data_IF_021954178919
#
_entry.id   IF_021954178919
#
_cell.length_a   1.000
_cell.length_b   1.000
_cell.length_c   1.000
_cell.angle_alpha   90.00
_cell.angle_beta   90.00
_cell.angle_gamma   90.00
#
_symmetry.space_group_name_H-M   'P 1'
#
loop_
_entity.id
_entity.type
_entity.pdbx_description
1 polymer ?
#
# COMPACT_ATOMS: atom_id res chain seq x y z
N UNK A 1 28.95 -3.92 -14.72
CA UNK A 1 27.96 -4.80 -13.67
C UNK A 1 27.90 -3.38 -12.42
N UNK A 2 26.42 -2.45 -13.16
CA UNK A 2 26.41 -1.22 -12.00
C UNK A 2 24.86 -1.80 -11.72
N UNK A 3 24.58 -1.29 -9.95
CA UNK A 3 23.37 -1.40 -9.83
C UNK A 3 22.89 -0.50 -10.49
N UNK A 4 21.29 -1.25 -11.19
CA UNK A 4 20.04 -0.75 -11.62
C UNK A 4 19.11 -0.80 -10.73
N UNK A 5 18.88 0.80 -10.34
CA UNK A 5 17.62 0.99 -9.64
C UNK A 5 16.50 0.80 -9.91
N UNK A 6 16.08 -0.69 -9.80
CA UNK A 6 14.74 -1.35 -10.26
C UNK A 6 13.12 -0.94 -9.18
N UNK A 7 13.66 0.49 -9.12
CA UNK A 7 11.89 1.00 -8.70
C UNK A 7 12.25 2.25 -9.74
N UNK A 8 10.37 1.71 -10.32
CA UNK A 8 9.09 2.89 -10.88
C UNK A 8 8.24 2.28 -11.48
N UNK A 9 7.46 3.23 -11.49
CA UNK A 9 6.34 3.33 -12.79
C UNK A 9 7.23 4.04 -13.96
N UNK A 10 6.98 3.29 -15.20
CA UNK A 10 8.18 3.72 -16.26
C UNK A 10 6.86 5.34 -16.60
N UNK A 11 7.56 6.23 -16.25
CA UNK A 11 7.19 7.53 -16.86
C UNK A 11 7.16 8.64 -17.99
N UNK A 12 8.66 7.97 -18.34
CA UNK A 12 9.02 8.33 -19.72
C UNK A 12 10.63 7.58 -19.98
N UNK A 13 10.80 6.96 -21.13
CA UNK A 13 12.41 6.43 -21.26
C UNK A 13 13.21 6.52 -22.32
N UNK A 14 14.44 7.04 -22.47
CA UNK A 14 14.90 7.08 -23.39
C UNK A 14 15.39 5.76 -24.48
N UNK A 15 14.79 6.08 -25.68
CA UNK A 15 14.92 4.95 -26.72
C UNK A 15 15.73 3.57 -27.10
N UNK A 16 17.10 4.34 -26.27
CA UNK A 16 18.24 2.92 -26.51
C UNK A 16 18.36 2.12 -24.94
N UNK A 17 16.43 1.79 -24.35
CA UNK A 17 16.53 1.59 -23.32
C UNK A 17 15.26 1.12 -23.09
N UNK A 18 14.55 0.82 -24.67
CA UNK A 18 13.71 0.05 -25.03
C UNK A 18 14.04 -1.38 -25.10
N UNK A 19 13.33 -2.43 -24.75
CA UNK A 19 13.67 -3.62 -24.70
C UNK A 19 13.32 -4.24 -26.19
N UNK A 20 14.03 -4.64 -26.99
CA UNK A 20 13.95 -5.15 -28.27
C UNK A 20 12.56 -6.42 -28.22
N UNK A 21 11.66 -6.35 -28.92
CA UNK A 21 10.80 -7.45 -29.54
C UNK A 21 11.40 -8.57 -30.02
N UNK A 22 11.18 -10.15 -29.77
CA UNK A 22 11.40 -11.13 -30.66
C UNK A 22 10.74 -10.75 -31.99
N UNK A 23 11.93 -11.30 -32.82
CA UNK A 23 11.40 -11.00 -34.48
C UNK A 23 11.27 -12.18 -34.85
N UNK A 24 9.77 -12.39 -35.27
CA UNK A 24 9.41 -13.43 -36.20
C UNK A 24 7.75 -12.70 -36.20
N UNK A 25 6.92 -13.79 -36.03
CA UNK A 25 5.27 -13.89 -35.92
C UNK A 25 4.44 -13.85 -34.27
N UNK A 26 3.87 -12.91 -34.75
CA UNK A 26 3.01 -12.64 -33.43
C UNK A 26 1.67 -13.06 -33.29
N UNK A 27 1.06 -13.94 -32.62
CA UNK A 27 -0.35 -14.57 -32.43
C UNK A 27 -0.94 -13.88 -31.30
N UNK A 28 -2.28 -13.25 -31.97
CA UNK A 28 -2.86 -12.57 -30.37
C UNK A 28 -4.38 -13.77 -30.15
N UNK A 29 -4.33 -12.74 -29.01
CA UNK A 29 -5.48 -14.25 -28.15
C UNK A 29 -6.31 -12.87 -27.20
N UNK A 30 -7.56 -12.95 -27.75
CA UNK A 30 -8.47 -12.08 -26.48
C UNK A 30 -8.90 -13.23 -25.28
N UNK A 31 -9.08 -12.25 -24.47
CA UNK A 31 -9.59 -12.17 -23.18
C UNK A 31 -10.94 -11.91 -22.62
N UNK A 32 -11.82 -13.13 -22.47
CA UNK A 32 -13.13 -13.17 -22.62
C UNK A 32 -13.66 -13.06 -20.85
N UNK A 33 -14.32 -12.53 -20.36
CA UNK A 33 -14.94 -12.45 -19.24
C UNK A 33 -16.03 -13.81 -19.58
N UNK A 34 -15.82 -15.01 -18.26
CA UNK A 34 -16.66 -15.77 -18.20
C UNK A 34 -18.53 -15.59 -18.06
N UNK A 35 -19.32 -16.28 -18.76
CA UNK A 35 -21.12 -15.97 -18.82
C UNK A 35 -20.96 -15.56 -20.38
N UNK A 36 -22.59 -15.64 -20.33
CA UNK A 36 -23.38 -15.76 -21.29
C UNK A 36 -23.40 -14.35 -22.10
N UNK A 37 -22.59 -14.57 -23.33
CA UNK A 37 -22.01 -13.14 -24.17
C UNK A 37 -20.68 -12.57 -23.61
N UNK A 38 -19.85 -13.56 -23.19
CA UNK A 38 -18.68 -12.79 -22.26
C UNK A 38 -17.76 -11.93 -23.39
N UNK A 39 -17.68 -10.50 -22.33
CA UNK A 39 -16.79 -8.96 -23.60
C UNK A 39 -15.91 -9.84 -23.44
N UNK A 40 -14.76 -8.79 -24.30
CA UNK A 40 -13.88 -9.02 -24.54
C UNK A 40 -13.09 -7.89 -24.03
N UNK A 41 -12.05 -7.95 -22.89
CA UNK A 41 -11.56 -7.25 -22.04
C UNK A 41 -10.48 -6.94 -21.58
N UNK A 42 -9.80 -7.98 -22.37
CA UNK A 42 -7.93 -8.15 -22.30
C UNK A 42 -8.06 -8.76 -23.80
N UNK A 43 -6.26 -8.32 -24.19
CA UNK A 43 -5.41 -9.39 -25.29
C UNK A 43 -4.01 -9.27 -24.77
N UNK A 44 -3.80 -10.51 -25.47
CA UNK A 44 -2.50 -10.84 -25.61
C UNK A 44 -1.80 -10.95 -26.03
N UNK A 45 -0.61 -10.78 -26.65
CA UNK A 45 -0.11 -10.86 -27.80
C UNK A 45 1.23 -11.72 -27.35
N UNK A 46 1.19 -13.06 -28.05
CA UNK A 46 2.44 -13.47 -27.91
C UNK A 46 3.47 -13.97 -29.27
N UNK A 47 4.68 -13.52 -28.78
CA UNK A 47 5.78 -14.61 -30.17
C UNK A 47 5.11 -16.30 -30.53
N UNK A 48 5.06 -16.47 -31.95
CA UNK A 48 4.92 -17.88 -32.23
C UNK A 48 5.96 -19.06 -31.70
N UNK A 49 7.23 -18.65 -30.75
CA UNK A 49 7.73 -19.51 -30.14
C UNK A 49 7.51 -20.11 -28.86
N UNK A 50 6.64 -19.00 -28.17
CA UNK A 50 5.70 -19.95 -26.74
C UNK A 50 4.50 -20.20 -27.21
N UNK A 51 4.63 -21.77 -26.78
CA UNK A 51 3.64 -23.27 -27.05
C UNK A 51 2.76 -23.00 -26.26
N UNK A 52 2.37 -22.42 -24.89
CA UNK A 52 1.62 -22.16 -24.28
C UNK A 52 0.92 -20.52 -23.70
N UNK A 53 0.50 -19.82 -24.58
CA UNK A 53 -0.10 -18.47 -24.26
C UNK A 53 -0.70 -18.23 -22.60
N UNK A 54 -1.46 -19.14 -22.65
CA UNK A 54 -2.03 -19.52 -21.02
C UNK A 54 -1.14 -19.51 -20.10
N UNK A 55 0.20 -20.51 -20.47
CA UNK A 55 0.64 -20.28 -18.99
C UNK A 55 1.32 -19.06 -18.80
N UNK A 56 1.72 -18.26 -20.08
CA UNK A 56 2.22 -17.24 -19.87
C UNK A 56 1.64 -15.88 -19.26
N UNK A 57 0.24 -16.36 -19.83
CA UNK A 57 -0.44 -14.89 -19.35
C UNK A 57 -0.62 -15.39 -17.82
N UNK A 58 -0.87 -16.96 -16.83
CA UNK A 58 -1.21 -16.53 -15.54
C UNK A 58 0.18 -16.53 -15.35
N UNK A 59 1.68 -16.85 -15.58
CA UNK A 59 2.99 -16.43 -15.28
C UNK A 59 2.76 -14.60 -15.13
N UNK A 60 2.95 -14.26 -16.18
CA UNK A 60 2.64 -12.76 -16.06
C UNK A 60 1.72 -12.46 -14.95
N UNK A 61 0.77 -12.62 -14.67
CA UNK A 61 -0.65 -12.04 -13.95
C UNK A 61 -0.33 -12.61 -12.30
N UNK A 62 0.51 -13.94 -11.95
CA UNK A 62 1.39 -14.20 -10.79
C UNK A 62 2.21 -12.91 -10.06
N UNK A 63 2.90 -12.45 -11.28
CA UNK A 63 4.15 -11.16 -10.96
C UNK A 63 3.28 -9.76 -10.93
N UNK A 64 2.44 -9.50 -11.94
CA UNK A 64 2.09 -8.44 -11.80
C UNK A 64 0.54 -7.98 -12.63
N UNK A 65 -0.67 -8.58 -11.46
CA UNK A 65 -1.95 -8.47 -12.16
C UNK A 65 -2.39 -6.86 -11.89
N UNK A 66 -3.67 -6.96 -12.62
CA UNK A 66 -4.24 -5.33 -12.98
C UNK A 66 -4.27 -4.73 -11.11
N UNK A 67 -3.84 -3.49 -11.06
CA UNK A 67 -3.78 -3.14 -9.19
C UNK A 67 -4.99 -2.81 -9.02
N UNK A 68 -6.03 -2.83 -9.70
CA UNK A 68 -7.47 -2.87 -9.03
C UNK A 68 -8.05 -4.76 -8.09
N UNK A 69 -6.96 -5.73 -8.45
CA UNK A 69 -7.07 -6.87 -7.91
C UNK A 69 -6.41 -7.02 -6.50
N UNK A 70 -7.25 -7.86 -5.52
CA UNK A 70 -6.43 -7.71 -4.28
C UNK A 70 -5.14 -8.19 -4.22
N UNK A 71 -4.88 -9.09 -4.81
CA UNK A 71 -3.59 -9.91 -4.63
C UNK A 71 -2.84 -9.49 -6.19
N UNK A 72 -2.55 -7.94 -6.30
CA UNK A 72 -1.78 -7.84 -7.81
C UNK A 72 -0.53 -7.74 -7.46
N UNK A 73 -0.09 -7.97 -6.58
CA UNK A 73 1.54 -8.07 -6.20
C UNK A 73 2.16 -6.56 -6.45
N UNK A 74 2.14 -6.35 -7.84
CA UNK A 74 3.10 -5.10 -7.64
C UNK A 74 2.70 -4.43 -8.88
N UNK A 75 2.48 -3.03 -8.90
CA UNK A 75 2.26 -2.59 -9.85
C UNK A 75 3.36 -1.60 -10.19
N UNK A 76 4.62 -1.87 -10.09
CA UNK A 76 5.95 -0.98 -10.19
C UNK A 76 6.72 -2.37 -10.62
N UNK A 77 8.13 -1.75 -11.48
CA UNK A 77 8.91 -2.42 -11.75
C UNK A 77 10.05 -2.69 -10.37
N UNK A 78 9.94 -3.78 -10.30
CA UNK A 78 10.60 -4.35 -8.89
C UNK A 78 11.58 -5.13 -9.11
N UNK A 79 12.52 -5.86 -8.02
CA UNK A 79 13.17 -6.84 -8.41
C UNK A 79 12.70 -8.27 -8.59
N UNK A 80 11.25 -7.87 -8.19
CA UNK A 80 10.31 -9.20 -8.05
C UNK A 80 9.55 -9.47 -9.77
N UNK A 81 9.48 -8.08 -10.39
CA UNK A 81 8.91 -8.34 -11.69
C UNK A 81 10.06 -8.19 -12.60
N UNK A 82 11.52 -8.10 -12.08
CA UNK A 82 12.68 -8.22 -12.96
C UNK A 82 12.72 -9.95 -12.69
N UNK A 83 12.61 -10.38 -11.57
CA UNK A 83 13.30 -11.97 -11.66
C UNK A 83 12.17 -12.61 -12.05
N UNK A 84 10.84 -12.17 -12.00
CA UNK A 84 9.40 -12.94 -12.67
C UNK A 84 9.40 -12.39 -14.27
N UNK A 85 10.84 -11.91 -14.74
CA UNK A 85 10.13 -11.63 -16.54
C UNK A 85 9.50 -11.02 -16.53
N UNK A 86 8.77 -9.68 -16.26
CA UNK A 86 7.59 -8.69 -16.43
C UNK A 86 8.22 -7.35 -16.17
N UNK A 87 7.74 -6.58 -17.28
CA UNK A 87 8.04 -5.27 -17.06
C UNK A 87 6.84 -4.65 -17.12
N UNK A 88 6.38 -3.99 -16.29
CA UNK A 88 5.04 -3.35 -15.92
C UNK A 88 4.88 -1.90 -16.99
N UNK A 89 3.87 -1.62 -17.19
CA UNK A 89 3.22 -0.41 -17.76
C UNK A 89 1.99 -0.34 -17.36
N UNK A 90 1.62 0.80 -16.85
CA UNK A 90 0.92 1.32 -16.30
C UNK A 90 -0.40 2.74 -16.84
N UNK A 91 -0.97 3.20 -16.82
CA UNK A 91 -2.48 3.87 -17.18
C UNK A 91 -1.44 5.40 -17.25
N UNK A 92 -0.04 5.81 -16.35
CA UNK A 92 -0.10 6.71 -16.91
C UNK A 92 1.49 7.05 -17.66
N UNK A 93 1.86 5.69 -18.08
CA UNK A 93 3.35 5.48 -18.85
C UNK A 93 2.64 5.59 -20.46
N UNK A 94 1.53 5.42 -20.61
CA UNK A 94 0.94 5.50 -21.86
C UNK A 94 1.14 6.80 -22.92
N UNK A 95 1.45 8.23 -22.34
CA UNK A 95 1.90 9.40 -22.65
C UNK A 95 0.61 10.25 -23.23
N UNK A 96 -0.16 10.46 -22.71
CA UNK A 96 -1.38 10.73 -23.85
C UNK A 96 -1.43 12.58 -23.02
N UNK A 97 -0.62 13.27 -23.67
CA UNK A 97 -0.76 14.79 -23.91
C UNK A 97 -0.26 15.46 -22.67
N UNK A 98 0.52 14.50 -21.61
CA UNK A 98 0.61 15.43 -20.16
C UNK A 98 2.06 15.71 -20.24
N UNK A 99 2.59 16.10 -20.94
CA UNK A 99 3.84 16.52 -21.36
C UNK A 99 4.52 16.35 -22.79
N UNK A 100 5.03 17.77 -23.41
CA UNK A 100 4.82 18.06 -24.74
C UNK A 100 6.10 17.52 -24.87
N UNK A 101 5.17 17.34 -26.63
CA UNK A 101 6.03 16.86 -27.77
C UNK A 101 6.46 15.25 -27.50
N UNK A 102 5.74 14.60 -28.35
CA UNK A 102 6.50 13.41 -28.68
C UNK A 102 7.61 13.62 -29.79
N UNK A 103 8.56 12.94 -29.19
CA UNK A 103 10.10 13.45 -29.95
C UNK A 103 10.09 12.92 -31.51
N UNK A 104 8.61 11.66 -31.64
CA UNK A 104 9.02 11.15 -32.89
C UNK A 104 7.60 11.34 -33.80
N UNK A 105 6.72 12.26 -33.30
CA UNK A 105 5.66 12.82 -33.94
C UNK A 105 4.79 11.41 -34.16
N UNK A 106 4.79 10.60 -33.44
CA UNK A 106 3.95 9.08 -33.62
C UNK A 106 2.76 9.42 -32.88
N UNK A 107 1.78 9.69 -33.34
CA UNK A 107 0.08 9.80 -32.83
C UNK A 107 -0.73 8.45 -33.13
N UNK A 108 -0.61 7.14 -32.59
CA UNK A 108 -0.70 5.98 -33.43
C UNK A 108 -1.53 5.42 -31.88
N UNK A 109 -2.88 5.77 -32.03
CA UNK A 109 -3.27 5.16 -30.32
C UNK A 109 -4.82 5.82 -30.68
N UNK A 110 -6.26 5.18 -30.66
CA UNK A 110 -7.31 5.85 -30.51
C UNK A 110 -8.10 5.61 -29.24
N UNK A 111 -8.33 6.22 -28.54
CA UNK A 111 -9.67 6.61 -27.60
C UNK A 111 -10.70 7.20 -27.84
N UNK A 112 -11.84 5.82 -28.15
CA UNK A 112 -13.34 6.49 -28.46
C UNK A 112 -14.15 6.33 -27.45
N UNK A 113 -15.15 7.43 -27.37
CA UNK A 113 -16.33 7.60 -26.49
C UNK A 113 -17.11 7.00 -27.14
N UNK A 114 -18.03 5.99 -27.15
CA UNK A 114 -19.29 5.12 -27.94
C UNK A 114 -20.23 5.15 -26.89
N UNK A 115 -21.34 4.84 -27.49
CA UNK A 115 -22.48 5.13 -26.66
C UNK A 115 -22.62 3.59 -25.59
N UNK A 116 -21.74 2.80 -25.57
CA UNK A 116 -21.60 1.37 -24.72
C UNK A 116 -20.61 1.65 -23.89
N UNK A 117 -19.59 2.80 -24.48
CA UNK A 117 -17.88 2.83 -23.57
C UNK A 117 -17.14 3.51 -24.03
N UNK A 118 -16.00 3.84 -23.05
CA UNK A 118 -14.66 3.89 -23.60
C UNK A 118 -13.95 2.57 -24.28
N UNK A 119 -13.74 2.67 -25.67
CA UNK A 119 -13.07 1.58 -26.69
C UNK A 119 -11.68 2.59 -26.24
N UNK A 120 -10.65 1.67 -26.30
CA UNK A 120 -9.23 1.82 -26.07
C UNK A 120 -8.29 0.79 -27.07
N UNK A 121 -7.55 1.40 -27.61
CA UNK A 121 -6.82 0.24 -28.43
C UNK A 121 -5.47 0.94 -29.00
N UNK A 122 -4.65 -0.05 -29.05
CA UNK A 122 -3.16 -0.38 -29.35
C UNK A 122 -2.44 -0.84 -30.17
N UNK A 123 -1.58 -0.38 -31.32
CA UNK A 123 -0.82 -1.63 -32.33
C UNK A 123 0.37 -1.73 -31.43
N UNK A 124 0.68 -3.38 -32.13
CA UNK A 124 2.02 -3.63 -32.02
C UNK A 124 2.45 -4.21 -33.34
N UNK A 125 3.44 -3.50 -33.99
CA UNK A 125 3.67 -3.11 -34.98
C UNK A 125 5.23 -3.02 -35.15
N UNK A 126 5.78 -3.06 -36.11
CA UNK A 126 7.36 -2.97 -36.73
C UNK A 126 7.54 -1.45 -36.84
N UNK A 127 8.78 -0.94 -35.45
CA UNK A 127 8.92 0.43 -35.63
C UNK A 127 9.80 1.12 -37.37
N UNK A 128 10.37 0.13 -38.10
CA UNK A 128 11.08 0.35 -39.24
C UNK A 128 9.78 0.77 -40.42
N UNK A 129 8.86 0.03 -40.06
CA UNK A 129 7.49 -0.05 -41.60
C UNK A 129 6.54 0.90 -40.85
N UNK A 130 6.32 1.42 -39.50
CA UNK A 130 6.00 2.95 -39.01
C UNK A 130 6.89 4.12 -39.67
N UNK A 131 8.24 4.22 -39.23
CA UNK A 131 8.42 4.92 -39.83
C UNK A 131 8.90 5.28 -41.48
N UNK A 132 8.72 4.52 -42.23
CA UNK A 132 8.73 4.30 -43.98
C UNK A 132 7.00 4.66 -44.43
N UNK A 133 6.25 4.81 -43.42
CA UNK A 133 5.45 5.09 -43.75
C UNK A 133 4.67 6.35 -43.36
N UNK A 134 4.80 6.94 -42.37
CA UNK A 134 5.07 7.94 -41.75
C UNK A 134 5.68 9.44 -42.33
N UNK A 135 7.30 8.43 -43.58
CA UNK A 135 7.96 9.16 -44.62
C UNK A 135 7.27 9.59 -45.40
N UNK A 136 6.15 8.63 -46.04
CA UNK A 136 5.40 8.90 -47.31
C UNK A 136 4.30 8.85 -47.14
N UNK A 137 3.31 9.38 -46.13
CA UNK A 137 2.34 9.56 -45.88
C UNK A 137 1.90 11.35 -45.73
N UNK A 138 1.11 11.93 -46.30
CA UNK A 138 0.84 13.32 -46.02
C UNK A 138 -0.55 13.55 -44.89
N UNK A 139 -1.40 12.16 -45.39
CA UNK A 139 -2.54 12.22 -44.29
C UNK A 139 -2.47 11.12 -43.34
N UNK A 140 -3.73 11.17 -42.28
CA UNK A 140 -3.96 10.89 -41.80
C UNK A 140 -3.57 8.67 -41.89
N UNK A 141 -2.85 8.15 -40.49
CA UNK A 141 -2.79 6.68 -40.60
C UNK A 141 -3.74 6.33 -41.03
N UNK A 142 -4.00 5.32 -41.74
CA UNK A 142 -6.10 4.77 -42.00
C UNK A 142 -6.10 3.80 -40.73
N UNK A 143 -7.16 4.24 -40.48
CA UNK A 143 -7.96 3.15 -39.33
C UNK A 143 -8.08 1.45 -39.99
N UNK A 144 -7.54 1.04 -40.94
CA UNK A 144 -7.15 0.01 -41.40
C UNK A 144 -6.04 -1.26 -41.83
N UNK A 145 -5.34 -0.42 -40.96
CA UNK A 145 -3.87 -1.33 -40.41
C UNK A 145 -4.01 -2.79 -40.19
N UNK A 146 -5.10 -3.40 -39.73
CA UNK A 146 -5.36 -4.56 -38.76
C UNK A 146 -5.20 -5.87 -39.87
N UNK A 147 -5.32 -5.47 -41.18
CA UNK A 147 -4.96 -6.69 -42.26
C UNK A 147 -4.15 -6.57 -43.10
N UNK A 148 -3.17 -5.82 -42.90
CA UNK A 148 -1.79 -5.91 -43.82
C UNK A 148 -0.60 -6.43 -44.05
N UNK A 149 -0.77 -7.40 -42.72
CA UNK A 149 0.28 -7.75 -42.06
C UNK A 149 1.80 -7.48 -41.92
N UNK A 150 1.51 -5.79 -41.63
CA UNK A 150 2.23 -4.79 -41.10
C UNK A 150 2.31 -5.12 -39.21
N UNK A 151 1.12 -5.57 -38.66
CA UNK A 151 1.02 -5.29 -36.90
C UNK A 151 -0.23 -6.03 -36.80
N UNK A 152 -0.97 -5.72 -35.66
CA UNK A 152 -2.13 -6.08 -34.75
C UNK A 152 -2.42 -4.79 -34.03
N UNK A 153 -3.55 -4.34 -34.31
CA UNK A 153 -4.36 -3.97 -33.55
C UNK A 153 -5.21 -4.57 -32.14
N UNK A 154 -4.30 -4.30 -30.93
CA UNK A 154 -5.25 -4.85 -29.74
C UNK A 154 -6.39 -3.56 -29.55
N UNK A 155 -7.26 -4.41 -29.69
CA UNK A 155 -8.70 -3.53 -28.82
C UNK A 155 -9.65 -4.21 -27.78
N UNK A 156 -9.43 -3.44 -26.38
CA UNK A 156 -10.19 -3.80 -25.46
C UNK A 156 -11.29 -2.54 -24.87
N UNK A 157 -12.26 -2.86 -24.32
CA UNK A 157 -12.93 -1.60 -23.20
C UNK A 157 -12.67 -1.89 -22.12
N UNK A 158 -13.07 -0.40 -21.95
CA UNK A 158 -12.95 -0.26 -20.24
C UNK A 158 -12.06 1.60 -20.18
N UNK A 159 -11.91 1.95 -18.80
CA UNK A 159 -10.83 3.22 -18.73
C UNK A 159 -9.63 3.05 -18.54
N UNK A 160 -8.75 3.26 -18.70
CA UNK A 160 -7.28 3.21 -17.47
C UNK A 160 -6.16 2.30 -18.42
N UNK A 161 -5.44 1.97 -19.19
CA UNK A 161 -5.25 1.18 -19.70
C UNK A 161 -3.81 0.56 -18.81
N UNK A 162 -3.77 -0.65 -19.08
CA UNK A 162 -2.51 -1.01 -18.15
C UNK A 162 -1.73 -2.59 -19.38
N UNK A 163 -0.51 -2.38 -19.37
CA UNK A 163 0.55 -3.49 -20.32
C UNK A 163 1.54 -4.24 -19.13
N UNK A 164 1.67 -5.27 -19.99
CA UNK A 164 2.42 -6.34 -19.11
C UNK A 164 3.34 -6.79 -20.01
N UNK A 165 4.41 -6.51 -20.04
CA UNK A 165 5.69 -7.31 -21.21
C UNK A 165 6.22 -8.69 -20.47
N UNK A 166 6.04 -9.50 -21.06
CA UNK A 166 6.89 -11.02 -20.45
C UNK A 166 8.12 -11.04 -21.65
N UNK A 167 9.27 -11.05 -20.39
CA UNK A 167 10.75 -10.99 -21.30
C UNK A 167 11.26 -12.61 -21.49
N UNK A 168 12.15 -12.62 -22.23
CA UNK A 168 13.22 -14.08 -22.29
C UNK A 168 13.56 -14.69 -20.87
N UNK A 169 13.78 -15.76 -21.16
CA UNK A 169 14.76 -16.23 -19.79
C UNK A 169 15.67 -15.39 -20.03
N UNK A 170 16.89 -14.92 -20.47
CA UNK A 170 18.02 -14.16 -20.17
C UNK A 170 17.76 -12.68 -19.99
N UNK A 171 16.40 -12.32 -20.13
CA UNK A 171 16.21 -10.85 -20.47
C UNK A 171 16.05 -10.01 -21.41
N UNK A 172 16.84 -10.24 -22.35
CA UNK A 172 17.40 -9.91 -23.46
C UNK A 172 16.46 -9.24 -24.63
N UNK A 173 15.04 -9.85 -24.89
CA UNK A 173 14.04 -9.17 -25.66
C UNK A 173 12.64 -9.71 -24.49
N UNK A 174 12.02 -8.77 -24.95
CA UNK A 174 10.01 -8.70 -25.14
C UNK A 174 9.86 -10.24 -25.87
N UNK A 175 8.74 -11.22 -25.38
CA UNK A 175 8.14 -12.32 -26.39
C UNK A 175 6.68 -12.50 -26.10
N UNK A 176 6.28 -11.61 -25.12
CA UNK A 176 4.89 -11.44 -24.86
C UNK A 176 4.28 -9.70 -24.14
N UNK A 177 2.89 -9.78 -24.80
CA UNK A 177 2.70 -8.60 -24.28
C UNK A 177 1.13 -8.38 -23.89
N UNK A 178 0.27 -8.31 -22.57
CA UNK A 178 -0.54 -8.20 -21.72
C UNK A 178 -1.39 -7.00 -22.01
N UNK A 179 -2.49 -6.59 -22.42
CA UNK A 179 -2.93 -5.47 -21.96
C UNK A 179 -4.84 -5.64 -21.90
N UNK A 180 -4.83 -5.02 -20.39
CA UNK A 180 -6.37 -4.68 -20.44
C UNK A 180 -6.54 -3.39 -19.79
N UNK A 181 -7.93 -3.26 -18.72
CA UNK A 181 -8.55 -2.22 -18.41
C UNK A 181 -8.66 -1.83 -17.16
N UNK A 182 -9.00 -0.84 -16.30
CA UNK A 182 -9.41 -0.92 -14.67
C UNK A 182 -10.41 -1.54 -14.47
N UNK A 183 -11.39 -2.10 -15.77
CA UNK A 183 -12.72 -2.53 -15.72
C UNK A 183 -12.34 -4.07 -15.70
N UNK A 184 -11.19 -4.69 -15.85
CA UNK A 184 -10.76 -5.95 -16.14
C UNK A 184 -10.79 -6.73 -14.91
N UNK A 185 -11.43 -7.74 -14.93
CA UNK A 185 -11.80 -8.38 -13.97
C UNK A 185 -10.95 -9.99 -14.43
N UNK A 186 -9.92 -10.31 -14.34
CA UNK A 186 -8.80 -11.18 -14.79
C UNK A 186 -9.00 -12.38 -13.89
N UNK A 187 -9.38 -12.25 -12.92
CA UNK A 187 -9.77 -13.87 -12.25
C UNK A 187 -11.24 -14.36 -12.93
N UNK A 188 -12.14 -13.73 -13.38
CA UNK A 188 -12.78 -14.48 -14.11
C UNK A 188 -12.86 -14.14 -16.06
N UNK A 189 -11.62 -13.69 -16.36
CA UNK A 189 -11.17 -13.98 -17.63
C UNK A 189 -10.85 -15.48 -18.25
N UNK A 190 -11.02 -16.06 -19.63
CA UNK A 190 -10.57 -16.99 -20.07
C UNK A 190 -10.10 -16.50 -21.50
N UNK A 191 -9.07 -17.35 -21.87
CA UNK A 191 -8.46 -17.26 -23.69
C UNK A 191 -9.66 -17.42 -24.24
N UNK A 192 -9.91 -16.52 -25.51
CA UNK A 192 -10.89 -16.56 -26.09
C UNK A 192 -10.90 -18.17 -26.74
N UNK A 193 -11.61 -18.82 -27.10
CA UNK A 193 -11.29 -20.46 -27.87
C UNK A 193 -10.37 -21.58 -27.21
N UNK A 194 -10.18 -21.05 -25.78
CA UNK A 194 -9.79 -22.42 -25.09
C UNK A 194 -10.44 -23.79 -25.05
N UNK A 195 -9.87 -24.61 -25.66
CA UNK A 195 -10.26 -26.00 -25.57
C UNK A 195 -11.07 -26.09 -23.96
N UNK A 196 -10.36 -25.89 -22.89
CA UNK A 196 -10.97 -26.44 -21.71
C UNK A 196 -11.69 -24.87 -21.26
N UNK A 197 -13.70 -24.99 -20.96
CA UNK A 197 -14.30 -24.43 -20.41
C UNK A 197 -13.70 -23.94 -18.87
N UNK A 198 -14.15 -22.39 -18.62
CA UNK A 198 -13.74 -21.80 -17.65
C UNK A 198 -12.23 -21.80 -16.96
N UNK A 199 -11.47 -22.68 -17.90
CA UNK A 199 -10.21 -22.01 -17.92
C UNK A 199 -9.45 -20.56 -17.02
N UNK A 200 -9.47 -20.19 -15.65
CA UNK A 200 -9.52 -18.38 -16.07
C UNK A 200 -7.63 -18.68 -15.93
N UNK A 201 -7.41 -17.12 -16.21
CA UNK A 201 -6.17 -17.07 -16.56
C UNK A 201 -5.34 -16.56 -15.45
N UNK A 202 -6.13 -16.39 -14.08
CA UNK A 202 -5.72 -15.80 -12.95
C UNK A 202 -6.63 -16.55 -11.64
N UNK A 203 -6.04 -17.12 -10.70
CA UNK A 203 -7.15 -17.57 -9.53
C UNK A 203 -6.64 -17.00 -8.73
N UNK A 204 -7.57 -15.54 -7.72
CA UNK A 204 -6.98 -15.44 -6.61
C UNK A 204 -6.69 -15.92 -5.35
N UNK A 205 -5.74 -15.17 -4.64
CA UNK A 205 -5.51 -16.16 -3.17
C UNK A 205 -6.57 -16.09 -2.34
N UNK A 206 -6.88 -17.76 -1.48
CA UNK A 206 -8.35 -17.28 -0.68
C UNK A 206 -7.73 -16.54 0.47
N UNK A 207 -8.80 -15.91 1.64
CA UNK A 207 -7.93 -15.04 2.61
C UNK A 207 -6.89 -15.71 3.46
N UNK A 208 -7.24 -16.99 3.92
CA UNK A 208 -6.13 -17.80 4.16
C UNK A 208 -4.39 -17.56 3.80
N UNK A 209 -4.73 -17.80 2.16
CA UNK A 209 -3.22 -17.82 1.72
C UNK A 209 -2.58 -16.16 1.94
N UNK A 210 -3.25 -15.43 1.49
CA UNK A 210 -3.41 -13.91 1.45
C UNK A 210 -2.87 -13.99 2.50
N UNK A 211 -3.11 -13.67 3.74
CA UNK A 211 -2.88 -13.60 5.19
C UNK A 211 -1.49 -14.24 5.41
N UNK A 212 -1.54 -15.61 4.69
CA UNK A 212 0.09 -16.22 5.31
C UNK A 212 0.99 -15.45 4.55
N UNK A 213 1.01 -15.12 3.13
CA UNK A 213 1.82 -14.29 2.38
C UNK A 213 2.11 -12.75 3.08
N UNK A 214 1.20 -12.23 3.33
CA UNK A 214 0.96 -10.62 4.10
C UNK A 214 2.19 -10.90 5.33
N UNK A 215 2.12 -12.20 6.08
CA UNK A 215 3.05 -12.48 7.22
C UNK A 215 4.05 -12.53 7.02
N UNK A 216 4.43 -13.49 6.08
CA UNK A 216 5.80 -14.01 5.29
C UNK A 216 6.42 -12.36 4.84
N UNK A 217 5.67 -11.78 4.17
CA UNK A 217 6.56 -10.99 3.29
C UNK A 217 7.02 -9.66 4.40
N UNK A 218 5.99 -9.40 5.95
CA UNK A 218 6.28 -8.73 6.86
C UNK A 218 5.25 -7.12 6.27
N UNK A 219 4.17 -7.49 5.32
CA UNK A 219 3.07 -6.62 4.79
C UNK A 219 2.69 -6.10 6.09
N UNK A 220 2.03 -6.75 6.65
CA UNK A 220 1.15 -6.25 8.32
C UNK A 220 2.37 -5.32 9.55
N UNK A 221 3.98 -4.97 8.80
CA UNK A 221 3.85 -4.32 9.81
C UNK A 221 4.05 -2.96 8.88
N UNK A 222 3.45 -2.74 8.27
CA UNK A 222 3.35 -1.53 7.69
C UNK A 222 4.08 -0.28 7.40
N UNK A 223 5.46 -1.37 7.31
CA UNK A 223 6.64 -0.44 6.87
C UNK A 223 6.36 0.60 5.73
N UNK A 224 6.42 -0.45 4.62
CA UNK A 224 6.36 0.18 3.17
C UNK A 224 5.65 1.08 3.27
N UNK A 225 4.21 1.16 3.96
CA UNK A 225 3.39 2.05 3.93
C UNK A 225 4.12 3.80 4.29
N UNK A 226 4.60 3.49 5.83
CA UNK A 226 5.57 4.61 6.32
C UNK A 226 6.50 4.97 5.36
N UNK A 227 6.93 4.44 4.66
CA UNK A 227 7.69 5.08 3.89
C UNK A 227 7.39 5.79 2.82
N UNK A 228 6.26 5.96 2.64
CA UNK A 228 5.20 6.62 1.24
C UNK A 228 5.13 7.60 1.64
N UNK A 229 3.98 7.76 2.78
CA UNK A 229 3.70 8.51 3.98
C UNK A 229 4.12 9.75 4.27
N UNK A 230 5.63 9.61 4.94
CA UNK A 230 6.44 10.86 5.72
C UNK A 230 7.84 10.80 4.82
N UNK A 231 7.99 12.52 4.75
CA UNK A 231 9.17 12.62 3.44
C UNK A 231 10.34 13.93 4.13
N UNK A 232 9.74 14.04 5.87
CA UNK A 232 10.28 14.76 6.56
C UNK A 232 11.89 14.40 7.27
N UNK A 233 13.24 14.47 6.55
CA UNK A 233 14.33 13.83 7.58
C UNK A 233 14.12 14.16 9.16
N UNK A 234 13.76 15.88 8.88
CA UNK A 234 14.14 16.68 10.66
C UNK A 234 13.38 15.41 11.55
N UNK A 235 12.21 15.22 11.24
CA UNK A 235 11.30 14.49 11.59
C UNK A 235 11.98 13.50 12.88
N UNK A 236 12.65 12.73 12.37
CA UNK A 236 13.50 11.68 12.47
C UNK A 236 14.43 11.86 13.82
N UNK A 237 15.41 13.15 13.96
CA UNK A 237 16.36 13.30 14.59
C UNK A 237 15.66 13.41 16.06
N UNK A 238 14.71 14.01 16.15
CA UNK A 238 14.44 14.04 17.50
C UNK A 238 13.09 12.74 18.26
N UNK A 239 13.15 11.41 17.55
CA UNK A 239 12.85 10.08 18.15
C UNK A 239 13.28 9.19 18.88
N UNK A 240 12.54 9.14 20.17
CA UNK A 240 12.59 8.57 21.73
C UNK A 240 12.89 7.47 21.39
N UNK A 241 14.21 7.06 21.58
CA UNK A 241 15.07 5.35 21.64
C UNK A 241 13.51 4.85 22.29
N UNK A 242 14.23 3.34 21.53
CA UNK A 242 13.59 1.83 23.02
C UNK A 242 13.33 2.02 24.41
N UNK A 243 11.92 2.31 25.14
CA UNK A 243 11.94 2.27 26.29
C UNK A 243 12.10 0.79 26.96
N UNK A 244 12.08 0.28 26.31
CA UNK A 244 12.32 -1.60 26.49
C UNK A 244 10.87 -1.44 27.69
N UNK A 245 9.61 -1.46 27.31
CA UNK A 245 8.67 -1.42 28.04
C UNK A 245 7.68 -2.06 27.31
N UNK A 246 8.17 -3.42 26.66
CA UNK A 246 6.92 -4.31 26.18
C UNK A 246 5.83 -5.04 27.02
N UNK A 247 5.89 -4.91 28.57
CA UNK A 247 5.37 -5.76 29.34
C UNK A 247 4.43 -4.39 30.29
N UNK A 248 4.31 -3.30 29.89
CA UNK A 248 3.46 -2.30 30.77
C UNK A 248 2.25 -2.20 30.70
N UNK A 249 1.58 -2.96 29.31
CA UNK A 249 0.33 -3.32 29.41
C UNK A 249 0.13 -4.73 29.06
N UNK A 250 -0.82 -5.68 29.49
CA UNK A 250 -0.64 -7.19 29.63
C UNK A 250 -1.45 -7.21 28.31
N UNK A 251 -1.24 -8.32 27.54
CA UNK A 251 -1.65 -8.29 26.39
C UNK A 251 -3.58 -8.50 26.39
N UNK A 252 -3.56 -9.77 27.59
CA UNK A 252 -5.30 -9.15 27.84
C UNK A 252 -5.60 -8.12 28.23
N UNK A 253 -5.45 -7.00 28.61
CA UNK A 253 -5.95 -5.54 29.04
C UNK A 253 -6.27 -5.43 27.83
N UNK A 254 -5.12 -5.03 26.73
CA UNK A 254 -5.48 -5.01 25.27
C UNK A 254 -6.45 -5.57 24.64
N UNK A 255 -6.60 -6.49 24.94
CA UNK A 255 -7.58 -7.62 23.87
C UNK A 255 -9.18 -7.14 24.32
N UNK A 256 -9.32 -7.05 25.97
CA UNK A 256 -10.47 -6.66 26.39
C UNK A 256 -10.63 -5.55 26.26
N UNK A 257 -10.05 -4.64 26.10
CA UNK A 257 -10.18 -2.88 25.45
C UNK A 257 -10.90 -3.19 23.55
N UNK A 258 -10.06 -4.11 23.01
CA UNK A 258 -10.03 -4.05 21.72
C UNK A 258 -11.44 -4.57 21.61
N UNK A 259 -11.90 -5.57 22.72
CA UNK A 259 -12.77 -6.27 22.15
C UNK A 259 -14.70 -5.33 22.67
N UNK A 260 -13.90 -4.73 23.75
CA UNK A 260 -14.66 -3.09 24.30
C UNK A 260 -15.26 -2.48 23.26
N UNK A 261 -14.00 -1.79 22.38
CA UNK A 261 -14.48 -0.92 21.46
C UNK A 261 -14.65 -1.34 19.87
N UNK A 262 -14.30 -2.29 19.75
CA UNK A 262 -14.64 -3.30 18.79
C UNK A 262 -15.15 -4.11 18.34
N UNK A 263 -16.27 -4.47 18.74
CA UNK A 263 -17.08 -5.85 18.76
C UNK A 263 -16.84 -6.67 17.38
N UNK A 264 -16.96 -6.28 16.77
CA UNK A 264 -16.92 -6.75 15.37
C UNK A 264 -15.59 -7.56 14.91
N UNK A 265 -14.57 -7.22 15.11
CA UNK A 265 -12.76 -7.35 15.72
C UNK A 265 -13.34 -8.61 16.09
N UNK A 266 -12.76 -9.79 16.50
CA UNK A 266 -12.83 -11.18 17.00
C UNK A 266 -12.30 -10.63 18.69
N UNK A 267 -11.70 -9.55 18.97
CA UNK A 267 -10.95 -9.42 20.01
C UNK A 267 -9.48 -9.68 19.82
N UNK A 268 -9.20 -10.04 19.15
CA UNK A 268 -7.57 -10.97 18.55
C UNK A 268 -6.70 -9.93 17.53
N UNK A 269 -5.50 -10.22 18.47
CA UNK A 269 -4.10 -9.35 17.91
C UNK A 269 -3.48 -10.78 17.40
N UNK A 270 -3.23 -10.65 15.92
CA UNK A 270 -2.55 -11.83 15.41
C UNK A 270 -1.25 -12.65 16.20
N UNK A 271 -1.67 -13.92 16.36
CA UNK A 271 -0.87 -14.48 17.51
C UNK A 271 0.55 -14.64 16.82
N UNK A 272 0.95 -14.22 15.88
CA UNK A 272 2.65 -14.22 15.10
C UNK A 272 2.91 -13.11 15.33
N UNK A 273 2.61 -11.63 15.64
CA UNK A 273 2.51 -10.46 15.80
C UNK A 273 2.16 -9.87 16.74
N UNK A 274 1.86 -11.10 17.93
CA UNK A 274 1.36 -10.17 19.05
C UNK A 274 2.81 -9.57 19.92
N UNK A 275 4.20 -10.06 19.67
CA UNK A 275 5.24 -9.45 20.41
C UNK A 275 5.46 -7.81 19.62
N UNK A 276 4.92 -7.53 18.57
CA UNK A 276 5.05 -6.23 17.45
C UNK A 276 4.17 -5.27 18.01
N UNK A 277 2.53 -6.12 18.50
CA UNK A 277 1.74 -5.28 18.61
C UNK A 277 1.92 -4.80 20.09
N UNK A 278 2.36 -5.63 21.41
CA UNK A 278 2.89 -5.43 22.28
C UNK A 278 3.62 -4.30 22.81
N UNK A 279 4.87 -4.32 22.09
CA UNK A 279 5.69 -3.58 21.65
C UNK A 279 5.41 -1.98 21.73
N UNK A 280 5.22 -2.22 20.45
CA UNK A 280 4.29 -0.85 19.73
C UNK A 280 4.00 -0.15 20.34
N UNK A 281 2.61 -0.53 21.20
CA UNK A 281 1.22 -0.02 21.95
C UNK A 281 2.17 0.68 23.14
N UNK A 282 2.74 -0.49 23.71
CA UNK A 282 3.32 0.23 25.05
C UNK A 282 4.75 1.31 24.80
N UNK A 283 5.64 0.82 23.99
CA UNK A 283 6.39 2.02 23.46
C UNK A 283 5.85 3.90 23.30
N UNK A 284 4.75 3.53 22.18
CA UNK A 284 3.48 4.24 22.23
C UNK A 284 3.50 4.86 23.18
N UNK A 285 2.70 4.70 24.47
CA UNK A 285 2.15 4.71 25.31
C UNK A 285 3.76 5.54 26.37
N UNK A 286 4.15 4.11 26.48
CA UNK A 286 5.70 5.28 27.44
C UNK A 286 5.74 6.48 26.72
N UNK A 287 6.43 6.94 25.83
CA UNK A 287 6.87 7.88 25.04
C UNK A 287 5.67 9.36 25.29
N UNK A 288 4.29 8.94 25.38
CA UNK A 288 3.09 9.89 26.25
C UNK A 288 3.71 9.90 27.70
N UNK A 289 3.37 9.10 28.59
CA UNK A 289 3.92 8.90 29.47
C UNK A 289 5.02 10.11 30.48
N UNK A 290 6.43 9.56 29.65
CA UNK A 290 7.68 10.31 29.03
C UNK A 290 7.64 11.35 28.86
N UNK A 291 6.75 12.44 28.24
CA UNK A 291 6.15 13.54 27.54
C UNK A 291 5.95 14.26 29.00
N UNK A 292 4.59 13.79 29.69
CA UNK A 292 4.42 14.16 30.68
C UNK A 292 5.20 14.86 32.15
N UNK A 293 5.83 13.44 31.77
CA UNK A 293 7.50 13.53 33.13
C UNK A 293 8.37 14.63 32.80
N UNK A 294 8.58 14.83 30.93
CA UNK A 294 9.51 16.12 30.65
C UNK A 294 9.09 17.22 31.04
N UNK A 295 7.79 17.52 31.13
CA UNK A 295 7.17 18.72 31.04
C UNK A 295 7.39 19.32 32.69
N UNK A 296 6.67 17.95 33.11
CA UNK A 296 6.92 18.11 34.36
C UNK A 296 8.19 18.82 35.44
N UNK A 297 9.27 18.80 34.50
CA UNK A 297 10.64 19.00 35.43
C UNK A 297 10.61 20.54 35.65
N UNK A 298 9.93 21.10 34.50
CA UNK A 298 10.37 22.53 34.73
C UNK A 298 9.03 23.83 35.17
N UNK A 299 7.71 23.32 35.68
CA UNK A 299 6.92 23.40 36.15
C UNK A 299 6.52 23.22 37.64
N UNK A 300 5.77 24.38 38.27
CA UNK A 300 5.80 24.61 39.56
C UNK A 300 4.50 23.72 40.21
N UNK A 301 3.42 23.93 39.39
CA UNK A 301 1.77 23.43 39.85
C UNK A 301 1.44 22.68 38.77
N UNK A 302 0.21 21.93 39.43
CA UNK A 302 -0.55 20.77 39.15
C UNK A 302 -1.52 21.61 37.53
N UNK A 303 -1.76 22.90 37.71
CA UNK A 303 -2.83 23.38 36.88
C UNK A 303 -2.06 23.81 35.44
N UNK A 304 -0.28 24.34 35.91
CA UNK A 304 0.50 24.62 34.97
C UNK A 304 0.73 23.15 33.54
N UNK A 305 0.81 21.99 34.74
CA UNK A 305 1.03 21.18 34.23
C UNK A 305 0.56 20.67 33.02
N UNK A 306 -1.11 20.49 33.46
CA UNK A 306 -1.94 20.47 32.88
C UNK A 306 -2.38 21.31 31.47
N UNK A 307 -1.59 22.51 31.86
CA UNK A 307 -2.12 23.76 30.77
C UNK A 307 -1.11 23.77 29.51
N UNK A 308 -0.08 22.82 30.18
CA UNK A 308 1.81 22.34 29.12
C UNK A 308 1.37 21.17 28.45
N UNK A 309 0.86 20.57 29.26
CA UNK A 309 1.14 18.69 28.68
C UNK A 309 -1.04 18.81 27.54
N UNK A 310 -1.61 19.41 27.97
CA UNK A 310 -3.31 19.32 27.23
C UNK A 310 -3.39 20.70 26.86
N UNK A 311 -2.37 21.37 26.05
CA UNK A 311 -3.44 22.65 25.43
C UNK A 311 -4.35 22.79 25.33
N UNK A 312 -5.55 22.30 23.96
CA UNK A 312 -6.63 22.00 23.47
C UNK A 312 -7.56 21.63 25.22
N UNK A 313 -7.30 21.37 25.62
CA UNK A 313 -8.36 21.51 26.92
C UNK A 313 -9.67 22.07 27.47
N UNK A 314 -8.38 23.42 27.31
CA UNK A 314 -9.63 24.30 28.12
C UNK A 314 -9.84 25.07 26.61
N UNK A 315 -10.34 24.94 25.35
CA UNK A 315 -10.32 25.22 24.06
C UNK A 315 -12.25 25.24 24.35
N UNK A 316 -12.71 25.78 23.52
CA UNK A 316 -14.09 25.49 22.67
C UNK A 316 -14.55 24.18 22.36
N UNK A 317 -13.25 23.54 21.53
CA UNK A 317 -13.69 22.15 21.32
C UNK A 317 -13.64 20.78 22.34
N UNK A 318 -14.78 20.96 23.07
CA UNK A 318 -15.17 19.76 23.91
C UNK A 318 -14.44 18.41 23.71
N UNK A 319 -14.28 18.09 22.36
CA UNK A 319 -14.40 16.53 21.82
C UNK A 319 -12.91 16.33 21.44
N UNK A 320 -11.88 17.27 21.61
CA UNK A 320 -10.64 17.76 21.50
C UNK A 320 -10.02 16.43 22.31
N UNK A 321 -8.87 15.39 22.07
CA UNK A 321 -8.41 14.60 22.71
C UNK A 321 -7.68 15.07 24.06
N UNK A 322 -7.57 16.51 24.45
CA UNK A 322 -6.74 16.73 25.17
C UNK A 322 -8.05 17.35 26.28
N UNK A 323 -9.10 18.22 26.24
CA UNK A 323 -10.41 18.06 26.76
C UNK A 323 -11.07 17.02 27.06
N UNK A 324 -10.85 15.33 26.81
CA UNK A 324 -11.51 14.07 27.31
C UNK A 324 -10.20 13.54 27.92
N UNK A 325 -8.68 13.78 27.63
CA UNK A 325 -8.08 13.12 28.92
C UNK A 325 -8.30 14.18 30.28
N UNK A 326 -8.55 15.11 30.21
CA UNK A 326 -8.28 15.93 31.47
C UNK A 326 -10.02 15.67 32.10
N UNK A 327 -10.34 15.47 31.22
CA UNK A 327 -11.50 14.82 31.50
C UNK A 327 -11.81 13.25 32.93
N UNK A 328 -10.96 12.84 32.03
CA UNK A 328 -10.53 11.31 32.76
C UNK A 328 -9.52 11.45 33.82
N UNK A 329 -8.60 12.48 33.79
CA UNK A 329 -8.24 12.58 34.55
C UNK A 329 -8.75 12.71 36.11
N UNK A 330 -9.84 13.73 36.19
CA UNK A 330 -10.98 14.62 37.03
C UNK A 330 -11.88 13.18 37.26
N UNK A 331 -12.24 12.32 36.67
CA UNK A 331 -13.01 11.35 36.70
C UNK A 331 -12.92 10.13 37.32
N UNK A 332 -13.82 9.82 38.77
CA UNK A 332 -13.15 8.71 39.43
C UNK A 332 -13.60 7.66 39.92
N UNK A 333 -14.33 7.56 38.77
CA UNK A 333 -15.39 6.50 38.40
C UNK A 333 -14.68 5.86 36.99
N UNK A 334 -13.92 6.32 36.34
CA UNK A 334 -13.77 5.39 35.51
C UNK A 334 -12.32 4.58 35.92
N UNK A 335 -12.65 3.29 35.93
CA UNK A 335 -11.85 2.59 36.00
C UNK A 335 -10.40 2.43 35.20
N UNK A 336 -8.49 2.48 36.02
CA UNK A 336 -7.75 2.84 35.19
C UNK A 336 -6.80 1.92 34.35
N UNK A 337 -6.28 2.07 33.37
CA UNK A 337 -5.86 0.65 33.09
C UNK A 337 -4.56 0.35 33.75
N UNK A 338 -4.78 -1.16 33.65
CA UNK A 338 -4.07 -2.02 34.23
C UNK A 338 -2.53 -2.04 33.75
N UNK A 339 -1.51 -1.20 34.61
CA UNK A 339 -0.30 -1.06 34.34
C UNK A 339 0.49 -2.22 34.99
N UNK A 340 2.00 -2.88 34.60
CA UNK A 340 3.21 -2.61 35.52
C UNK A 340 3.59 -1.25 35.89
N UNK A 341 3.79 -0.83 37.43
CA UNK A 341 4.09 -0.42 38.15
C UNK A 341 5.72 0.09 37.45
N UNK A 342 6.46 -0.85 37.92
CA UNK A 342 7.70 -1.33 37.22
C UNK A 342 8.57 -0.34 36.34
N UNK A 343 7.57 -1.17 35.04
CA UNK A 343 7.43 -0.68 33.89
C UNK A 343 7.36 0.94 33.62
N UNK A 344 6.67 1.05 34.18
CA UNK A 344 5.87 3.06 34.77
C UNK A 344 7.23 3.69 34.99
N UNK A 345 7.56 3.35 36.05
CA UNK A 345 8.56 4.02 36.94
C UNK A 345 9.78 3.39 36.18
N UNK A 346 10.04 2.68 35.20
CA UNK A 346 11.23 2.91 33.85
C UNK A 346 11.30 3.91 33.34
N UNK A 347 10.28 4.27 32.70
CA UNK A 347 10.23 5.29 31.75
C UNK A 347 10.01 6.57 32.57
N UNK A 348 9.59 6.99 33.85
CA UNK A 348 8.95 8.09 34.54
C UNK A 348 9.72 7.58 36.55
N UNK A 349 10.51 7.90 36.42
CA UNK A 349 11.50 7.55 37.63
C UNK A 349 10.26 8.20 38.98
N UNK A 350 10.19 7.05 40.34
CA UNK A 350 9.13 7.17 41.09
C UNK A 350 9.49 8.79 42.05
N UNK A 351 10.52 9.49 41.82
CA UNK A 351 10.91 10.58 42.30
C UNK A 351 10.81 11.84 41.43
N UNK A 352 10.30 11.56 40.40
CA UNK A 352 10.06 12.76 38.97
C UNK A 352 8.69 13.59 39.82
N UNK A 353 8.85 15.06 39.43
CA UNK A 353 7.99 16.14 39.66
C UNK A 353 6.74 15.34 39.43
N UNK A 354 6.51 14.67 38.51
CA UNK A 354 5.22 14.60 37.79
C UNK A 354 4.15 13.74 38.68
N UNK A 355 4.75 12.89 39.47
CA UNK A 355 4.15 12.18 40.62
C UNK A 355 3.38 13.44 41.44
N UNK A 356 4.25 14.42 41.76
CA UNK A 356 3.73 15.27 42.70
C UNK A 356 2.35 15.62 42.41
N UNK A 357 2.07 15.99 40.91
CA UNK A 357 0.98 16.63 40.45
C UNK A 357 -0.44 15.78 39.73
N UNK A 358 0.60 14.12 39.27
CA UNK A 358 -0.77 13.39 38.87
C UNK A 358 -0.84 12.11 39.41
N UNK A 359 -1.20 11.45 40.09
CA UNK A 359 -1.26 10.23 40.63
C UNK A 359 -1.49 9.00 39.19
N UNK A 360 -0.58 7.75 39.99
CA UNK A 360 -0.61 6.73 39.00
C UNK A 360 -1.87 6.25 38.07
N UNK A 361 -2.94 6.03 39.04
CA UNK A 361 -4.32 6.43 38.54
C UNK A 361 -4.69 7.11 37.44
N UNK A 362 -4.33 8.14 37.98
CA UNK A 362 -5.01 9.53 37.14
C UNK A 362 -4.17 9.24 35.20
N UNK A 363 -3.22 9.31 35.51
CA UNK A 363 -1.58 8.67 34.23
C UNK A 363 -2.27 7.34 33.44
N UNK A 364 -3.32 6.17 34.41
CA UNK A 364 -3.78 5.08 33.61
C UNK A 364 -4.74 5.14 33.11
N UNK A 365 -5.44 6.12 33.39
CA UNK A 365 -7.01 6.64 32.81
C UNK A 365 -7.32 7.69 31.90
N UNK A 366 -5.80 8.39 31.65
CA UNK A 366 -5.44 8.78 30.63
C UNK A 366 -4.95 7.82 29.22
N UNK A 367 -4.40 7.05 30.26
CA UNK A 367 -3.79 5.98 29.32
C UNK A 367 -4.75 4.82 28.52
N UNK A 368 -5.87 4.63 29.11
CA UNK A 368 -6.74 3.83 28.61
C UNK A 368 -7.60 4.54 27.88
N UNK A 369 -7.60 6.33 28.25
CA UNK A 369 -8.47 6.76 27.24
C UNK A 369 -7.82 6.59 25.63
N UNK A 370 -6.79 6.85 25.41
CA UNK A 370 -5.83 6.51 24.39
C UNK A 370 -5.67 5.38 23.84
N UNK A 371 -5.87 4.35 24.30
CA UNK A 371 -5.59 2.90 24.00
C UNK A 371 -6.90 2.66 23.47
N UNK A 372 -8.14 2.98 24.37
CA UNK A 372 -9.78 3.07 23.43
C UNK A 372 -9.51 3.55 21.64
N UNK A 373 -8.79 4.39 22.11
CA UNK A 373 -9.21 5.46 20.91
C UNK A 373 -8.83 5.08 19.74
N UNK A 374 -7.47 4.81 20.28
CA UNK A 374 -6.16 4.11 19.08
C UNK A 374 -6.79 2.75 18.30
N UNK A 375 -7.38 1.77 19.74
CA UNK A 375 -8.04 0.38 18.91
C UNK A 375 -9.14 0.40 18.41
N UNK A 376 -10.36 1.48 18.96
CA UNK A 376 -11.07 1.79 17.67
C UNK A 376 -10.69 2.22 16.62
N UNK A 377 -10.03 2.92 16.29
CA UNK A 377 -9.69 3.38 14.75
C UNK A 377 -8.68 2.41 14.49
N UNK A 378 -7.48 1.66 14.90
CA UNK A 378 -7.00 0.46 14.46
C UNK A 378 -7.91 -0.63 14.04
N UNK A 379 -9.16 -0.94 14.84
CA UNK A 379 -10.02 -2.22 14.71
C UNK A 379 -10.92 -1.58 13.41
N UNK A 380 -11.38 -0.53 12.92
CA UNK A 380 -11.76 -0.16 11.80
C UNK A 380 -11.06 -0.28 10.86
N UNK A 381 -9.74 0.14 11.09
CA UNK A 381 -8.42 -0.30 9.79
C UNK A 381 -8.45 -1.41 9.71
N UNK A 382 -8.46 -2.37 10.15
CA UNK A 382 -8.64 -4.22 10.38
C UNK A 382 -9.76 -4.68 9.18
N UNK A 383 -10.97 -4.30 9.32
CA UNK A 383 -11.97 -4.20 9.35
C UNK A 383 -12.38 -3.62 7.97
N UNK A 384 -11.89 -2.86 7.31
CA UNK A 384 -12.13 -2.25 5.68
C UNK A 384 -11.22 -2.39 5.18
N UNK A 385 -9.98 -3.33 5.91
CA UNK A 385 -9.12 -4.50 5.55
C UNK A 385 -9.76 -5.58 5.46
N UNK A 386 -10.95 -6.26 5.40
CA UNK A 386 -11.54 -7.44 5.40
C UNK A 386 -10.70 -8.37 6.32
N UNK A 387 -10.20 -7.73 7.70
CA UNK A 387 -9.60 -8.35 8.51
C UNK A 387 -10.22 -8.66 9.62
N UNK A 388 -10.72 -9.58 10.99
CA UNK A 388 -11.25 -9.77 11.84
C UNK A 388 -10.10 -9.94 12.97
N UNK A 389 -8.62 -9.30 12.99
CA UNK A 389 -7.80 -9.60 13.80
C UNK A 389 -7.14 -8.23 13.70
N UNK A 390 -6.30 -7.73 14.62
CA UNK A 390 -5.26 -6.58 14.55
C UNK A 390 -3.73 -6.77 14.49
N UNK A 391 -3.48 -6.65 13.61
CA UNK A 391 -1.93 -6.41 13.11
C UNK A 391 -0.99 -5.20 13.30
N UNK A 392 0.08 -5.07 13.32
CA UNK A 392 0.79 -3.89 13.51
C UNK A 392 0.19 -2.29 12.82
N UNK A 393 -0.07 -2.96 10.96
CA UNK A 393 0.13 -2.07 10.63
C UNK A 393 -1.30 -1.16 10.38
N UNK A 394 -2.24 -1.79 11.41
CA UNK A 394 -3.22 -0.75 11.55
C UNK A 394 -3.29 0.00 12.85
N UNK A 395 -2.47 0.05 13.36
CA UNK A 395 -2.02 0.88 14.27
C UNK A 395 -1.61 1.91 14.04
N UNK A 396 -0.92 1.78 13.48
CA UNK A 396 0.61 2.94 12.59
C UNK A 396 -0.51 3.93 11.69
N UNK A 397 -1.54 3.06 11.19
CA UNK A 397 -2.51 4.05 9.98
C UNK A 397 -3.12 4.64 10.68
N UNK A 398 -3.91 4.10 12.03
CA UNK A 398 -5.01 4.55 13.43
C UNK A 398 -4.20 6.17 13.87
N UNK A 399 -2.64 6.30 14.08
CA UNK A 399 -1.71 6.89 14.53
C UNK A 399 -1.56 7.86 13.86
N UNK A 400 -1.00 7.77 12.49
CA UNK A 400 -0.65 8.49 11.57
C UNK A 400 -1.96 9.63 10.80
N UNK A 401 -2.63 9.23 10.49
CA UNK A 401 -3.90 9.59 10.37
C UNK A 401 -4.87 10.57 11.02
N UNK A 402 -4.81 10.71 12.24
CA UNK A 402 -5.29 11.21 13.50
C UNK A 402 -4.41 12.39 13.45
N UNK A 403 -4.56 13.37 13.36
CA UNK A 403 -3.89 14.64 13.99
C UNK A 403 -3.24 14.86 15.03
N UNK A 404 -4.82 14.41 16.10
CA UNK A 404 -4.47 14.61 17.44
C UNK A 404 -3.50 13.91 17.75
N UNK A 405 -3.52 12.70 17.73
CA UNK A 405 -2.69 11.60 18.15
C UNK A 405 -0.86 11.63 17.72
N UNK A 406 -0.48 12.54 17.09
CA UNK A 406 0.77 13.06 16.10
C UNK A 406 0.91 13.96 16.76
N UNK A 407 -0.28 15.27 17.51
CA UNK A 407 0.30 16.20 18.60
C UNK A 407 1.00 15.72 19.68
N UNK A 408 0.10 14.47 20.07
CA UNK A 408 0.09 13.71 21.61
C UNK A 408 1.87 13.10 21.41
N UNK A 409 2.50 13.10 20.62
CA UNK A 409 3.38 12.60 19.62
C UNK A 409 3.55 10.79 20.29
N UNK A 410 2.45 10.35 19.87
CA UNK A 410 2.22 8.78 20.26
C UNK A 410 2.98 8.03 18.53
N UNK A 411 3.42 8.85 17.34
CA UNK A 411 4.65 8.60 16.91
C UNK A 411 6.01 8.88 16.85
N UNK A 412 6.60 9.28 17.95
CA UNK A 412 7.66 9.55 18.33
C UNK A 412 8.67 8.51 18.77
N UNK A 413 7.96 7.27 18.71
CA UNK A 413 8.66 6.79 19.16
C UNK A 413 9.48 5.65 18.08
N UNK A 414 11.17 5.19 18.49
CA UNK A 414 11.83 4.84 17.25
C UNK A 414 11.03 3.36 16.69
N UNK A 415 10.43 2.76 17.93
CA UNK A 415 9.59 1.31 17.25
C UNK A 415 9.00 1.77 16.53
N UNK A 416 7.91 2.89 16.51
CA UNK A 416 6.80 3.15 15.80
C UNK A 416 6.81 2.86 14.06
N UNK A 417 8.44 3.59 13.51
CA UNK A 417 9.19 3.34 12.24
C UNK A 417 9.90 2.09 11.79
N UNK A 418 9.92 2.22 10.57
CA UNK A 418 11.04 1.11 9.85
C UNK A 418 12.22 1.22 10.52
N UNK A 419 12.92 0.67 10.73
CA UNK A 419 14.47 0.81 11.27
C UNK A 419 15.64 1.34 10.54
N UNK A 420 14.99 1.12 8.81
CA UNK A 420 15.71 2.26 8.28
C UNK A 420 15.79 3.43 7.72
N UNK A 421 14.34 3.82 8.70
CA UNK A 421 14.34 5.28 8.75
C UNK A 421 14.47 6.00 9.72
N UNK A 422 14.59 4.88 10.85
CA UNK A 422 15.33 5.74 12.43
C UNK A 422 16.76 5.88 12.30
N UNK A 423 17.70 6.84 10.92
CA UNK A 423 18.88 7.11 10.94
C UNK A 423 19.78 7.43 12.42
N UNK A 424 20.63 6.40 12.92
CA UNK A 424 21.24 6.57 13.55
C UNK A 424 21.92 7.74 13.45
N UNK A 425 21.87 8.87 14.08
CA UNK A 425 22.14 10.12 14.88
C UNK A 425 23.35 9.85 15.29
N UNK A 426 24.02 8.78 15.36
CA UNK A 426 25.52 9.08 16.02
C UNK A 426 26.51 8.30 15.27
#
# INVERSE_FOLDING_TARGET
CSSFDTAGTVLIHQYKYNFQALRGRWDVYMLQESGFGGRITAAMACHSSIKHPFEEATRILQVANSPYEEDHATNRNTQKTWDGRVLVVNRYDWGEDYYGEAEDGITVGEETLMGDGQRNSRWLVDYAQVMETMENSDDDVEEDWVYSGRGVRLVIFGEYIFGRFGLTEDHSAVQSFLMFSADTQLSKCCLQNDPTPNRFVYVPLTPEQRHSEKLADGSYLGYEWLRRSTADPEFFQNLVPPLGVESMIPLSEIQSILQRVNPKVTGIVEPQLQPEVLQLLNETMGVWIQSLGNKAETIESKDDLLKAALPNAYGPNQKHIHAQILKKFNNSDCTPLTTDSDMVHKVVPAGSKVWRFLTMDQVGRGMMYLLEEILELAGNCALDNGRNMLVPSDIRIAIINDEQFCEENLNRSQVFWPPDMVVTGQ
#
